data_IF_652921455736
#
_entry.id   IF_652921455736
#
_cell.length_a   1.000
_cell.length_b   1.000
_cell.length_c   1.000
_cell.angle_alpha   90.00
_cell.angle_beta   90.00
_cell.angle_gamma   90.00
#
_symmetry.space_group_name_H-M   'P 1'
#
loop_
_entity.id
_entity.type
_entity.pdbx_description
1 polymer ?
#
# COMPACT_ATOMS: atom_id res chain seq x y z
N UNK A 1 -5.33 8.10 -23.85
CA UNK A 1 -6.27 8.05 -23.01
C UNK A 1 -7.46 9.08 -23.02
N UNK A 2 -8.58 9.01 -23.35
CA UNK A 2 -9.80 9.78 -23.26
C UNK A 2 -9.70 10.32 -21.68
N UNK A 3 -9.67 11.25 -21.42
CA UNK A 3 -9.80 12.13 -20.33
C UNK A 3 -11.25 11.89 -19.15
N UNK A 4 -10.54 10.94 -17.97
CA UNK A 4 -12.03 10.90 -17.22
C UNK A 4 -12.47 12.43 -16.89
N UNK A 5 -13.80 12.65 -17.07
CA UNK A 5 -14.80 13.80 -16.95
C UNK A 5 -15.56 13.58 -15.73
N UNK A 6 -15.42 14.33 -14.81
CA UNK A 6 -16.56 13.89 -13.58
C UNK A 6 -16.30 12.99 -12.31
N UNK A 7 -16.69 12.48 -12.16
CA UNK A 7 -16.99 11.60 -10.79
C UNK A 7 -15.78 10.81 -10.22
N UNK A 8 -14.80 11.48 -9.86
CA UNK A 8 -13.05 10.59 -9.35
C UNK A 8 -13.46 10.13 -8.08
N UNK A 9 -13.30 8.51 -8.59
CA UNK A 9 -12.71 7.65 -7.32
C UNK A 9 -11.66 7.45 -6.72
N UNK A 10 -11.40 6.76 -5.56
CA UNK A 10 -10.41 6.31 -5.04
C UNK A 10 -9.16 5.73 -6.15
N UNK A 11 -9.24 5.03 -6.78
CA UNK A 11 -8.66 4.59 -7.93
C UNK A 11 -7.85 5.54 -8.59
N UNK A 12 -8.57 6.62 -8.59
CA UNK A 12 -8.07 7.75 -9.70
C UNK A 12 -7.31 8.72 -9.23
N UNK A 13 -7.32 8.56 -7.79
CA UNK A 13 -6.04 9.16 -6.99
C UNK A 13 -5.23 8.53 -6.51
N UNK A 14 -4.98 7.07 -6.43
CA UNK A 14 -3.82 6.45 -6.69
C UNK A 14 -3.45 6.45 -7.65
N UNK A 15 -4.47 6.09 -8.87
CA UNK A 15 -3.55 6.48 -10.36
C UNK A 15 -2.17 7.76 -10.75
N UNK A 16 -2.93 8.85 -9.84
CA UNK A 16 -2.39 10.17 -9.69
C UNK A 16 -0.96 10.23 -9.07
N UNK A 17 -1.08 9.47 -7.58
CA UNK A 17 -0.04 8.90 -7.32
C UNK A 17 0.71 8.39 -7.41
N UNK A 18 0.84 7.27 -8.56
CA UNK A 18 2.05 6.99 -8.91
C UNK A 18 2.23 7.19 -10.25
N UNK A 19 1.99 8.15 -10.63
CA UNK A 19 2.77 9.07 -11.91
C UNK A 19 3.91 9.36 -11.94
N UNK A 20 4.73 8.98 -13.08
CA UNK A 20 5.86 9.56 -13.74
C UNK A 20 5.95 10.62 -14.77
N UNK A 21 5.12 10.92 -15.16
CA UNK A 21 4.56 11.53 -16.97
C UNK A 21 4.07 10.61 -17.78
N UNK A 22 3.93 9.10 -17.84
CA UNK A 22 4.33 8.43 -18.77
C UNK A 22 3.00 8.50 -20.05
N UNK A 23 3.52 8.75 -21.05
CA UNK A 23 2.94 9.25 -22.31
C UNK A 23 2.89 10.35 -23.06
N UNK A 24 3.83 11.65 -21.67
CA UNK A 24 4.16 12.74 -22.56
C UNK A 24 5.58 12.94 -22.79
N UNK A 25 6.08 14.11 -23.22
CA UNK A 25 7.32 14.79 -23.81
C UNK A 25 8.31 14.50 -21.81
N UNK A 26 8.16 14.46 -20.74
CA UNK A 26 7.95 14.91 -19.73
C UNK A 26 9.02 13.36 -18.36
N UNK A 27 8.46 12.30 -19.57
CA UNK A 27 8.63 11.15 -19.20
C UNK A 27 10.22 10.57 -19.24
N UNK A 28 10.83 10.42 -18.03
CA UNK A 28 12.29 9.39 -18.45
C UNK A 28 12.66 8.40 -17.77
N UNK A 29 12.76 7.51 -18.29
CA UNK A 29 13.49 6.03 -18.18
C UNK A 29 14.94 5.72 -17.02
N UNK A 30 14.99 5.89 -15.98
CA UNK A 30 13.52 4.85 -15.44
C UNK A 30 12.78 5.54 -13.89
N UNK A 31 11.56 5.46 -13.93
CA UNK A 31 10.49 6.00 -13.75
C UNK A 31 10.84 6.94 -12.30
N UNK A 32 11.57 6.28 -11.39
CA UNK A 32 12.20 6.85 -10.10
C UNK A 32 13.44 8.09 -10.11
N UNK A 33 14.22 8.10 -11.55
CA UNK A 33 15.09 8.67 -11.86
C UNK A 33 15.51 9.98 -12.65
N UNK A 34 14.20 10.18 -12.59
CA UNK A 34 14.29 11.69 -13.76
C UNK A 34 14.96 12.83 -13.36
N UNK A 35 15.93 12.73 -14.07
CA UNK A 35 17.13 13.71 -13.77
C UNK A 35 16.41 15.54 -13.76
N UNK A 36 15.22 15.78 -14.68
CA UNK A 36 14.97 17.00 -15.37
C UNK A 36 13.86 17.52 -14.52
N UNK A 37 12.53 16.40 -14.35
CA UNK A 37 11.51 16.73 -13.77
C UNK A 37 10.76 15.91 -12.20
N UNK A 38 10.94 16.27 -11.32
CA UNK A 38 10.45 15.84 -10.43
C UNK A 38 8.93 14.91 -10.44
N UNK A 39 9.00 13.67 -10.96
CA UNK A 39 7.73 12.75 -10.24
C UNK A 39 6.60 12.85 -8.95
N UNK A 40 5.49 12.56 -9.35
CA UNK A 40 4.78 12.20 -8.27
C UNK A 40 4.91 11.22 -7.23
N UNK A 41 5.42 9.86 -7.97
CA UNK A 41 6.38 8.73 -7.38
C UNK A 41 7.21 8.58 -7.78
N UNK A 42 8.30 8.79 -6.54
CA UNK A 42 9.41 8.38 -6.50
C UNK A 42 9.98 7.36 -5.41
N UNK A 43 11.37 6.79 -5.48
CA UNK A 43 11.87 6.05 -4.92
C UNK A 43 12.39 6.46 -3.18
N UNK A 44 11.93 7.54 -3.16
CA UNK A 44 12.22 8.39 -1.55
C UNK A 44 10.75 8.50 -0.85
N UNK A 45 9.54 7.76 -1.40
CA UNK A 45 8.00 7.86 -0.86
C UNK A 45 7.82 7.32 0.40
N UNK A 46 7.95 7.49 1.08
CA UNK A 46 7.86 6.46 2.60
C UNK A 46 6.79 5.65 2.62
N UNK A 47 5.53 6.49 2.21
CA UNK A 47 4.28 6.29 2.16
C UNK A 47 3.40 6.92 1.57
N UNK A 48 2.10 6.63 0.94
CA UNK A 48 1.13 6.87 0.37
C UNK A 48 -0.42 6.69 0.95
N UNK A 49 -1.28 7.61 1.08
CA UNK A 49 -2.69 7.62 1.38
C UNK A 49 -4.00 8.12 0.34
N UNK A 50 -4.76 7.19 0.41
CA UNK A 50 -6.01 7.96 -0.26
C UNK A 50 -7.49 7.66 0.89
N UNK A 51 -7.53 9.04 1.55
CA UNK A 51 -8.89 9.10 2.54
C UNK A 51 -10.12 9.57 1.99
N UNK A 52 -11.05 8.22 2.00
CA UNK A 52 -12.37 8.33 1.33
C UNK A 52 -13.33 8.31 2.36
N UNK A 53 -13.58 9.92 2.55
CA UNK A 53 -14.46 10.48 3.63
C UNK A 53 -15.88 10.51 2.97
N UNK A 54 -16.76 9.62 3.44
CA UNK A 54 -18.33 9.31 3.28
C UNK A 54 -19.00 9.67 4.29
N UNK A 55 -19.39 10.81 4.69
CA UNK A 55 -20.83 11.55 5.65
C UNK A 55 -22.40 10.86 5.36
N UNK A 56 -22.62 9.83 4.73
CA UNK A 56 -23.81 8.77 4.75
C UNK A 56 -23.19 7.42 5.59
N UNK A 57 -21.99 7.42 5.78
CA UNK A 57 -21.53 6.14 6.91
C UNK A 57 -20.85 6.68 8.03
N UNK A 58 -21.24 6.19 9.08
CA UNK A 58 -21.09 5.56 10.87
C UNK A 58 -19.44 6.37 10.32
N UNK A 59 -18.90 7.10 11.54
CA UNK A 59 -17.23 7.46 11.37
C UNK A 59 -16.47 6.26 11.93
N UNK A 60 -17.06 4.96 12.01
CA UNK A 60 -15.97 4.06 12.15
C UNK A 60 -15.48 3.51 10.41
N UNK A 61 -16.42 3.52 9.87
CA UNK A 61 -16.57 3.01 7.93
C UNK A 61 -15.46 4.14 7.78
N UNK A 62 -14.82 5.13 7.85
CA UNK A 62 -14.44 5.81 7.11
C UNK A 62 -13.05 5.19 7.01
N UNK A 63 -12.73 5.30 5.56
CA UNK A 63 -12.24 4.31 5.16
C UNK A 63 -10.53 5.23 4.67
N UNK A 64 -9.19 4.72 5.22
CA UNK A 64 -7.88 5.12 4.47
C UNK A 64 -7.46 4.16 3.68
N UNK A 65 -6.95 3.93 1.79
CA UNK A 65 -6.33 3.20 1.72
C UNK A 65 -4.78 3.72 2.08
N UNK A 66 -3.74 2.64 2.46
CA UNK A 66 -2.36 2.77 2.73
C UNK A 66 -1.67 2.21 2.35
N UNK A 67 -0.41 2.66 1.90
CA UNK A 67 0.93 2.33 0.80
C UNK A 67 1.67 2.77 1.87
N UNK A 68 2.70 1.23 2.07
CA UNK A 68 3.87 1.49 2.14
C UNK A 68 4.73 1.98 0.98
N UNK A 69 6.25 2.93 1.18
CA UNK A 69 7.27 3.13 -0.10
C UNK A 69 6.10 3.71 -1.43
N UNK A 70 6.55 3.46 -2.73
CA UNK A 70 5.87 4.24 -3.61
C UNK A 70 5.04 3.16 -4.45
N UNK A 71 4.07 4.03 -4.10
CA UNK A 71 2.52 2.89 -5.09
C UNK A 71 2.42 2.49 -5.94
N UNK A 72 3.66 2.64 -7.24
CA UNK A 72 3.85 2.56 -8.26
C UNK A 72 4.34 1.03 -8.18
N UNK A 73 5.27 0.61 -7.00
CA UNK A 73 5.36 -0.84 -6.98
C UNK A 73 5.38 -1.74 -5.54
N UNK A 74 4.18 -0.98 -5.01
CA UNK A 74 3.27 -1.03 -3.63
C UNK A 74 2.16 -1.58 -4.17
N UNK A 75 1.17 -1.64 -3.08
CA UNK A 75 -0.10 -1.80 -2.87
C UNK A 75 -0.83 -0.95 -1.85
N UNK A 76 -2.10 -0.80 -2.32
CA UNK A 76 -2.86 0.00 -0.99
C UNK A 76 -4.29 -1.01 -0.66
N UNK A 77 -3.80 -0.70 0.83
CA UNK A 77 -4.63 -1.83 1.65
C UNK A 77 -5.26 -0.93 2.77
N UNK A 78 -6.16 -1.31 2.81
CA UNK A 78 -7.92 -0.85 3.48
C UNK A 78 -7.31 -0.39 5.06
N UNK A 79 -7.32 0.61 5.42
CA UNK A 79 -7.96 0.64 7.07
C UNK A 79 -8.57 1.82 7.10
N UNK A 80 -9.88 1.56 8.08
CA UNK A 80 -11.13 1.80 8.77
C UNK A 80 -10.29 2.61 10.22
N UNK A 81 -11.16 4.06 10.07
CA UNK A 81 -11.10 5.00 11.25
C UNK A 81 -11.50 3.95 12.15
N UNK A 82 -12.41 3.43 12.50
CA UNK A 82 -13.07 2.44 13.48
C UNK A 82 -11.80 1.67 14.13
N UNK A 83 -10.66 0.77 13.70
CA UNK A 83 -9.25 -0.05 14.29
C UNK A 83 -8.97 0.78 15.25
N UNK A 84 -8.59 -0.23 16.13
CA UNK A 84 -8.16 0.30 17.44
C UNK A 84 -6.75 -0.06 17.64
N UNK A 85 -6.46 -1.43 16.99
CA UNK A 85 -4.86 -2.00 16.66
C UNK A 85 -4.92 -2.61 15.11
N UNK A 86 -3.63 -2.63 15.37
CA UNK A 86 -3.10 -3.10 13.93
C UNK A 86 -1.92 -4.15 14.23
N UNK A 87 -1.42 -5.08 13.31
CA UNK A 87 -0.53 -6.15 13.75
C UNK A 87 0.84 -5.55 14.04
N UNK A 88 1.71 -6.33 14.23
CA UNK A 88 2.74 -5.54 14.87
C UNK A 88 4.28 -5.91 13.93
N UNK A 89 3.80 -6.43 12.77
CA UNK A 89 4.52 -6.12 12.02
C UNK A 89 4.31 -4.91 11.24
N UNK A 90 3.20 -4.32 11.40
CA UNK A 90 2.99 -2.77 10.79
C UNK A 90 3.38 -1.52 11.28
N UNK A 91 3.29 -2.61 12.93
CA UNK A 91 4.10 -1.06 14.17
C UNK A 91 5.62 -1.35 14.28
N UNK A 92 6.21 -2.12 13.89
CA UNK A 92 7.56 -2.37 14.12
C UNK A 92 8.60 -1.83 12.85
N UNK A 93 9.84 -1.36 13.31
CA UNK A 93 10.99 -0.94 12.14
C UNK A 93 11.17 0.09 12.99
N UNK A 94 13.09 0.10 13.04
CA UNK A 94 13.83 0.84 13.58
C UNK A 94 14.32 2.00 12.76
N UNK A 95 13.20 3.30 12.77
CA UNK A 95 14.72 3.96 11.98
C UNK A 95 15.71 4.43 12.24
N UNK A 96 16.90 5.01 11.60
CA UNK A 96 18.67 5.20 11.68
C UNK A 96 19.09 5.10 10.51
N UNK A 97 20.39 5.12 10.61
CA UNK A 97 21.23 5.11 9.52
C UNK A 97 21.78 3.50 8.84
N UNK A 98 20.90 4.01 7.53
CA UNK A 98 20.83 2.90 7.03
C UNK A 98 20.55 1.55 6.97
N UNK A 99 20.80 0.42 6.31
CA UNK A 99 19.45 -1.13 6.67
C UNK A 99 20.31 -1.56 7.86
N UNK A 100 21.40 -1.00 8.37
CA UNK A 100 21.27 -1.72 9.75
C UNK A 100 20.60 -2.30 10.62
N UNK A 101 19.20 -1.73 10.16
CA UNK A 101 18.15 -1.30 11.14
C UNK A 101 17.25 -2.26 10.42
N UNK A 102 16.98 -2.53 9.17
CA UNK A 102 15.88 -3.44 8.56
C UNK A 102 16.20 -4.58 9.26
N UNK A 103 15.05 -4.87 9.83
CA UNK A 103 14.11 -6.43 9.87
C UNK A 103 13.55 -6.99 9.50
N UNK A 104 13.32 -8.25 9.50
CA UNK A 104 12.99 -9.56 8.68
C UNK A 104 11.26 -9.27 9.02
N UNK A 105 10.44 -8.92 10.24
CA UNK A 105 9.30 -8.34 10.77
C UNK A 105 8.93 -7.46 10.69
N UNK A 106 9.43 -6.21 9.70
CA UNK A 106 8.76 -5.43 9.51
C UNK A 106 8.28 -5.35 8.27
N UNK A 107 6.69 -4.73 8.15
CA UNK A 107 6.63 -4.87 6.94
C UNK A 107 7.07 -3.66 5.97
N UNK A 108 7.10 -2.45 6.68
CA UNK A 108 8.16 -1.39 6.36
C UNK A 108 8.95 -1.54 5.04
N UNK A 109 10.23 -2.35 6.18
CA UNK A 109 11.08 -2.80 5.47
C UNK A 109 11.35 -3.87 4.28
N UNK A 110 10.41 -4.63 4.73
CA UNK A 110 9.95 -5.62 2.98
C UNK A 110 9.07 -5.40 2.01
N UNK A 111 8.72 -4.08 2.34
CA UNK A 111 8.35 -3.26 1.41
C UNK A 111 9.37 -2.52 0.78
N UNK A 112 10.27 -1.50 1.49
CA UNK A 112 11.57 -1.08 0.87
C UNK A 112 12.51 -2.31 -0.17
N UNK A 113 12.47 -3.67 0.56
CA UNK A 113 13.23 -4.31 -0.11
C UNK A 113 12.97 -4.52 -1.61
N UNK A 114 11.46 -4.72 -1.66
CA UNK A 114 10.79 -5.13 -2.79
C UNK A 114 10.87 -3.93 -3.60
N UNK A 115 10.95 -2.60 -3.37
CA UNK A 115 10.49 -1.72 -4.35
C UNK A 115 12.44 -1.53 -4.72
N UNK A 116 13.55 -1.45 -3.78
CA UNK A 116 14.74 -1.68 -4.37
C UNK A 116 14.95 -2.54 -5.25
N UNK A 117 14.23 -4.05 -5.22
CA UNK A 117 14.71 -4.79 -5.73
C UNK A 117 13.50 -5.13 -7.50
N UNK A 118 12.59 -4.02 -7.25
CA UNK A 118 12.09 -3.41 -8.15
C UNK A 118 12.95 -2.73 -9.22
N UNK A 119 13.43 -1.48 -8.33
CA UNK A 119 13.87 -0.34 -9.20
C UNK A 119 15.35 -0.72 -10.04
N UNK A 120 15.98 -2.03 -9.39
CA UNK A 120 17.20 -2.89 -10.44
C UNK A 120 16.68 -2.99 -11.70
N UNK A 121 15.52 -3.42 -12.03
CA UNK A 121 15.42 -3.76 -13.50
C UNK A 121 13.73 -3.73 -13.40
N UNK A 122 13.03 -2.55 -13.44
CA UNK A 122 11.48 -1.82 -13.06
C UNK A 122 10.96 -2.38 -14.24
N UNK A 123 11.72 -2.53 -15.38
CA UNK A 123 10.94 -2.81 -17.15
C UNK A 123 10.60 -4.56 -17.10
N UNK A 124 10.96 -5.48 -16.04
CA UNK A 124 11.28 -7.13 -16.22
C UNK A 124 10.57 -6.75 -14.33
N UNK A 125 10.57 -6.56 -13.78
CA UNK A 125 9.92 -7.14 -12.52
C UNK A 125 8.86 -6.45 -12.07
N UNK A 126 8.62 -4.66 -12.62
CA UNK A 126 7.41 -4.22 -12.25
C UNK A 126 5.99 -4.50 -12.63
N UNK A 127 5.57 -5.06 -14.21
CA UNK A 127 4.50 -5.31 -14.74
C UNK A 127 4.29 -6.55 -14.15
N UNK A 128 4.73 -7.31 -13.68
CA UNK A 128 4.67 -8.67 -12.70
C UNK A 128 4.11 -8.47 -11.29
N UNK A 129 4.61 -7.91 -10.66
CA UNK A 129 4.48 -7.29 -9.17
C UNK A 129 2.80 -6.43 -9.75
N UNK A 130 3.23 -5.29 -10.47
CA UNK A 130 1.69 -4.71 -10.33
C UNK A 130 0.58 -5.27 -10.54
N UNK A 131 0.47 -6.66 -11.26
CA UNK A 131 -0.15 -7.42 -11.64
C UNK A 131 -1.09 -8.49 -10.73
N UNK A 132 -0.44 -8.33 -9.50
CA UNK A 132 -0.62 -9.54 -7.92
C UNK A 132 -1.02 -8.25 -7.04
N UNK A 133 -0.62 -6.97 -7.23
CA UNK A 133 -0.46 -6.20 -6.66
C UNK A 133 -2.55 -5.61 -6.66
N UNK A 134 -2.83 -5.63 -8.14
CA UNK A 134 -4.22 -5.25 -8.70
C UNK A 134 -4.76 -6.33 -8.39
N UNK A 135 -4.70 -7.18 -8.49
CA UNK A 135 -6.17 -8.38 -7.98
C UNK A 135 -5.42 -8.36 -6.38
N UNK A 136 -4.85 -8.42 -5.81
CA UNK A 136 -4.98 -8.26 -4.38
C UNK A 136 -5.72 -6.83 -4.03
N UNK A 137 -5.41 -5.70 -4.77
CA UNK A 137 -6.27 -4.74 -4.55
C UNK A 137 -7.78 -4.74 -4.79
N UNK A 138 -8.98 -5.54 -6.22
CA UNK A 138 -9.57 -5.34 -6.39
C UNK A 138 -10.06 -6.10 -5.01
N UNK A 139 -9.10 -7.53 -5.06
CA UNK A 139 -10.54 -8.60 -3.76
C UNK A 139 -10.04 -7.68 -2.02
N UNK A 140 -9.38 -6.74 -1.41
CA UNK A 140 -9.66 -5.80 -0.53
C UNK A 140 -10.69 -4.98 -0.97
N UNK A 141 -10.77 -4.49 -1.94
CA UNK A 141 -11.59 -3.51 -2.45
C UNK A 141 -13.68 -4.05 -2.63
N UNK A 142 -13.59 -5.65 -2.86
CA UNK A 142 -14.62 -6.02 -2.76
C UNK A 142 -15.48 -6.61 -1.47
N UNK A 143 -14.15 -7.32 -0.76
CA UNK A 143 -14.15 -7.60 1.14
C UNK A 143 -14.57 -6.34 1.76
N UNK A 144 -14.07 -5.21 1.68
CA UNK A 144 -14.27 -3.35 2.01
C UNK A 144 -16.01 -3.02 1.72
N UNK A 145 -16.49 -3.87 1.01
CA UNK A 145 -17.63 -3.44 0.60
C UNK A 145 -18.41 -4.41 1.46
N UNK A 146 -18.69 -5.58 1.59
CA UNK A 146 -18.60 -6.71 2.01
C UNK A 146 -18.97 -5.95 3.84
N UNK A 147 -17.26 -5.73 4.37
CA UNK A 147 -17.67 -5.90 5.41
C UNK A 147 -18.71 -4.29 6.16
N UNK A 148 -18.84 -3.46 5.35
CA UNK A 148 -18.91 -2.03 5.13
C UNK A 148 -20.95 -2.36 5.69
N UNK A 149 -21.53 -3.04 4.91
CA UNK A 149 -22.80 -3.54 5.26
C UNK A 149 -22.71 -4.12 6.12
N UNK A 150 -21.94 -5.14 6.67
CA UNK A 150 -22.02 -5.69 8.01
C UNK A 150 -21.88 -5.19 9.12
N UNK A 151 -21.03 -4.38 8.95
CA UNK A 151 -20.82 -3.16 10.51
C UNK A 151 -22.02 -2.28 10.65
N UNK A 152 -21.91 -1.66 9.09
CA UNK A 152 -23.67 -1.03 9.47
C UNK A 152 -24.76 -1.25 9.85
N UNK A 153 -25.08 -2.79 9.54
CA UNK A 153 -26.19 -3.44 10.31
C UNK A 153 -25.72 -3.45 11.99
N UNK A 154 -24.91 -3.95 12.19
CA UNK A 154 -24.35 -4.26 13.49
C UNK A 154 -24.28 -2.95 14.29
N UNK A 155 -24.19 -1.60 13.76
CA UNK A 155 -23.86 -0.04 14.16
C UNK A 155 -25.47 0.00 14.54
N UNK A 156 -26.34 0.38 13.49
CA UNK A 156 -28.16 0.29 13.43
C UNK A 156 -28.36 -0.32 14.59
N UNK A 157 -28.22 -1.49 15.13
CA UNK A 157 -28.43 -2.15 16.09
C UNK A 157 -27.73 -2.05 17.68
N UNK A 158 -27.05 -1.54 17.65
CA UNK A 158 -26.53 -0.75 18.99
C UNK A 158 -25.21 -2.04 19.22
N UNK A 159 -24.32 -2.68 18.24
CA UNK A 159 -23.63 -3.48 18.48
C UNK A 159 -22.26 -3.24 18.42
N UNK A 160 -22.09 -1.97 19.03
CA UNK A 160 -21.14 -1.11 18.70
C UNK A 160 -19.58 -2.33 19.18
N UNK A 161 -19.34 -3.12 20.15
CA UNK A 161 -18.49 -3.80 20.57
C UNK A 161 -17.74 -5.12 19.30
N UNK A 162 -19.10 -5.80 18.70
CA UNK A 162 -18.69 -6.20 17.46
C UNK A 162 -18.57 -5.81 16.28
N UNK A 163 -19.42 -4.81 16.26
CA UNK A 163 -18.46 -3.95 14.99
C UNK A 163 -17.05 -3.42 15.21
N UNK A 164 -16.35 -3.22 16.26
CA UNK A 164 -15.06 -2.85 16.54
C UNK A 164 -14.72 -4.43 15.90
N UNK A 165 -14.44 -5.26 16.60
CA UNK A 165 -13.74 -6.41 16.42
C UNK A 165 -14.27 -6.83 14.66
N UNK A 166 -15.07 -6.94 14.57
CA UNK A 166 -14.96 -7.03 12.68
C UNK A 166 -14.30 -6.31 11.88
N UNK A 167 -14.39 -4.97 12.57
CA UNK A 167 -13.17 -4.35 11.92
C UNK A 167 -11.75 -4.46 12.10
N UNK A 168 -11.38 -4.36 13.69
CA UNK A 168 -10.18 -4.96 13.71
C UNK A 168 -9.53 -6.08 13.05
N UNK A 169 -11.07 -7.18 13.00
CA UNK A 169 -10.45 -8.50 11.96
C UNK A 169 -10.08 -8.25 10.33
N UNK A 170 -11.15 -7.14 10.44
CA UNK A 170 -10.78 -7.04 8.67
C UNK A 170 -9.29 -6.63 8.26
N UNK A 171 -8.94 -5.47 8.96
CA UNK A 171 -7.96 -4.21 8.87
C UNK A 171 -6.66 -5.25 8.96
N UNK A 172 -6.59 -6.02 10.20
CA UNK A 172 -5.16 -7.04 10.61
C UNK A 172 -5.08 -8.22 9.56
N UNK A 173 -6.43 -9.22 9.18
CA UNK A 173 -6.07 -9.79 8.02
C UNK A 173 -5.73 -9.29 6.44
N UNK A 174 -6.08 -7.85 6.18
CA UNK A 174 -5.51 -7.38 5.05
C UNK A 174 -4.57 -6.71 5.29
N UNK A 175 -3.98 -6.36 6.12
CA UNK A 175 -2.35 -5.86 6.78
C UNK A 175 -1.31 -7.10 6.47
N UNK A 176 -1.90 -8.25 7.28
CA UNK A 176 -0.90 -9.44 7.07
C UNK A 176 -0.86 -10.33 5.89
N UNK A 177 -2.01 -10.24 5.30
CA UNK A 177 -2.21 -10.96 3.86
C UNK A 177 -1.17 -10.10 3.02
N UNK A 178 -0.91 -8.87 3.01
CA UNK A 178 0.19 -8.07 2.09
C UNK A 178 1.44 -8.38 2.76
N UNK A 179 1.46 -8.23 4.04
CA UNK A 179 2.71 -8.62 4.06
C UNK A 179 3.38 -10.05 3.89
N UNK A 180 2.71 -10.90 3.89
CA UNK A 180 2.88 -12.31 3.19
C UNK A 180 3.17 -12.18 1.98
N UNK A 181 2.68 -11.48 1.46
CA UNK A 181 2.39 -11.65 0.04
C UNK A 181 3.41 -11.05 -0.84
N UNK A 182 4.26 -9.76 -0.14
CA UNK A 182 5.76 -9.10 -0.11
C UNK A 182 6.44 -10.20 -0.01
N UNK A 183 6.50 -10.72 1.36
CA UNK A 183 7.55 -11.88 1.38
C UNK A 183 7.40 -12.96 0.12
N UNK A 184 6.40 -13.28 -0.24
CA UNK A 184 6.53 -14.00 -1.43
C UNK A 184 6.93 -13.30 -3.14
N UNK A 185 7.27 -12.11 -3.10
CA UNK A 185 7.59 -11.25 -4.23
C UNK A 185 9.37 -11.41 -4.10
N UNK A 186 9.41 -11.11 -2.83
CA UNK A 186 11.01 -11.19 -2.68
C UNK A 186 11.60 -12.61 -2.22
N UNK A 187 11.47 -13.74 -2.42
CA UNK A 187 11.81 -15.26 -2.08
C UNK A 187 13.44 -15.19 -2.32
N UNK A 188 14.01 -14.36 -3.29
CA UNK A 188 15.47 -14.49 -3.56
C UNK A 188 16.15 -13.49 -2.45
N UNK A 189 15.71 -12.51 -1.94
CA UNK A 189 16.16 -11.53 -0.96
C UNK A 189 16.44 -12.56 0.43
N UNK A 190 17.56 -13.02 0.84
CA UNK A 190 17.91 -13.72 1.71
C UNK A 190 18.47 -12.94 2.31
N UNK A 191 18.12 -13.42 4.22
CA UNK A 191 19.01 -12.28 4.77
C UNK A 191 20.58 -11.90 4.58
N UNK A 192 20.98 -12.56 3.40
CA UNK A 192 22.41 -12.27 3.57
C UNK A 192 22.43 -10.99 2.66
N UNK A 193 21.32 -10.89 1.54
CA UNK A 193 21.15 -10.18 0.69
C UNK A 193 20.85 -8.51 1.56
N UNK A 194 19.91 -8.97 2.44
CA UNK A 194 19.74 -7.66 3.57
C UNK A 194 20.99 -7.02 3.80
N UNK A 195 22.07 -7.88 4.23
CA UNK A 195 22.91 -7.56 4.40
C UNK A 195 24.19 -6.56 3.71
N UNK A 196 24.02 -7.02 2.45
CA UNK A 196 24.87 -6.73 1.32
C UNK A 196 24.28 -4.61 1.15
N UNK A 197 22.61 -4.81 0.97
CA UNK A 197 22.19 -3.79 0.90
C UNK A 197 22.32 -2.66 2.62
N UNK A 198 22.76 -3.09 3.65
CA UNK A 198 23.06 -2.77 4.83
C UNK A 198 24.29 -1.63 5.03
N UNK A 199 24.63 -2.03 3.68
CA UNK A 199 26.65 -1.77 3.81
C UNK A 199 27.25 -1.87 2.78
N UNK A 200 26.83 -0.18 1.58
CA UNK A 200 27.97 -0.14 0.84
C UNK A 200 29.39 0.54 1.03
#
# INVERSE_FOLDING_TARGET
MEPKLGKICPEDLMEVLRDHYEGTNLYQYPPHENPNHRTICINRTCSSMVCHLRPWLPRQLQLMWYSHCSPCESVFVPVYAGTTEIPESWRSGHGGDGWANCTSDSAWWRFEQLQHFIDENYMERQPGVRKKWDQFYQNELTQSQSLEKKVEGMLRRGRTQKAEAEINKFVNENLEQAFEEVKSLTPEISEEVIFAFCFP
#
